data_IF_208672732209
#
_entry.id   IF_208672732209
#
_cell.length_a   1.000
_cell.length_b   1.000
_cell.length_c   1.000
_cell.angle_alpha   90.00
_cell.angle_beta   90.00
_cell.angle_gamma   90.00
#
_symmetry.space_group_name_H-M   'P 1'
#
loop_
_entity.id
_entity.type
_entity.pdbx_description
1 polymer ?
#
# COMPACT_ATOMS: atom_id res chain seq x y z
N UNK A 1 46.22 46.39 49.40
CA UNK A 1 45.19 45.74 49.48
C UNK A 1 44.59 46.12 48.01
N UNK A 2 44.15 44.46 47.18
CA UNK A 2 43.92 44.90 45.69
C UNK A 2 42.63 44.26 45.91
N UNK A 3 41.50 44.66 45.54
CA UNK A 3 40.15 43.99 45.78
C UNK A 3 39.90 43.53 44.32
N UNK A 4 39.93 42.23 43.86
CA UNK A 4 39.47 41.63 42.61
C UNK A 4 38.34 41.55 42.46
N UNK A 5 37.67 42.60 41.62
CA UNK A 5 36.36 42.02 41.17
C UNK A 5 36.09 40.74 40.03
N UNK A 6 35.34 39.69 40.67
CA UNK A 6 35.18 38.91 39.36
C UNK A 6 33.87 39.19 38.63
N UNK A 7 34.05 39.60 37.23
CA UNK A 7 32.17 39.62 37.24
C UNK A 7 32.81 38.40 36.06
N UNK A 8 31.45 37.30 36.84
CA UNK A 8 31.03 35.95 36.43
C UNK A 8 30.30 36.66 34.77
N UNK A 9 31.07 36.11 33.74
CA UNK A 9 29.67 36.43 32.29
C UNK A 9 29.54 35.15 32.13
N UNK A 10 27.99 34.60 33.00
CA UNK A 10 27.24 33.91 31.81
C UNK A 10 27.50 33.79 30.37
N UNK A 11 28.02 32.94 29.80
CA UNK A 11 27.66 32.20 28.79
C UNK A 11 26.33 31.67 28.55
N UNK A 12 25.73 31.86 28.04
CA UNK A 12 24.10 31.28 27.69
C UNK A 12 24.15 30.71 26.61
N UNK A 13 24.80 29.26 26.23
CA UNK A 13 24.77 28.54 25.51
C UNK A 13 23.06 28.13 25.03
N UNK A 14 22.91 28.59 23.82
CA UNK A 14 21.53 28.35 23.00
C UNK A 14 21.85 27.19 22.11
N UNK A 15 21.41 26.19 22.85
CA UNK A 15 21.55 24.89 21.91
C UNK A 15 19.84 24.86 21.23
N UNK A 16 20.55 24.92 19.88
CA UNK A 16 19.04 25.74 18.95
C UNK A 16 18.96 23.69 18.24
N UNK A 17 18.65 22.81 19.54
CA UNK A 17 18.11 21.48 19.44
C UNK A 17 17.23 21.49 17.76
N UNK A 18 17.91 20.82 17.04
CA UNK A 18 17.45 20.77 15.31
C UNK A 18 16.54 19.84 15.61
N UNK A 19 15.55 19.87 15.95
CA UNK A 19 14.78 18.44 16.09
C UNK A 19 14.70 18.19 14.48
N UNK A 20 15.20 17.28 14.50
CA UNK A 20 15.14 15.94 12.78
C UNK A 20 13.93 15.57 13.54
N UNK A 21 12.86 16.25 12.91
CA UNK A 21 11.53 15.25 12.52
C UNK A 21 11.79 13.64 11.65
N UNK A 22 11.47 12.85 12.13
CA UNK A 22 11.42 11.50 10.83
C UNK A 22 10.80 12.42 10.04
N UNK A 23 11.53 12.13 8.79
CA UNK A 23 10.82 12.20 7.47
C UNK A 23 9.49 10.88 8.02
N UNK A 24 8.08 11.01 7.76
CA UNK A 24 7.06 10.57 8.02
C UNK A 24 7.14 9.96 6.78
N UNK A 25 7.62 8.52 6.40
CA UNK A 25 7.27 8.01 4.34
C UNK A 25 6.05 7.72 4.52
N UNK A 26 5.18 8.91 3.64
CA UNK A 26 4.03 8.90 3.18
C UNK A 26 4.04 7.35 2.58
N UNK A 27 2.94 6.03 2.77
CA UNK A 27 3.27 5.09 1.61
C UNK A 27 2.48 5.85 0.77
N UNK A 28 2.65 4.81 -0.26
CA UNK A 28 2.76 5.32 -1.72
C UNK A 28 1.72 3.73 -2.12
N UNK A 29 0.49 3.88 -3.72
CA UNK A 29 -0.29 3.35 -3.79
C UNK A 29 0.56 2.50 -4.34
N UNK A 30 0.59 1.05 -4.79
CA UNK A 30 1.16 0.33 -5.90
C UNK A 30 0.10 0.08 -7.12
N UNK A 31 1.04 0.32 -7.94
CA UNK A 31 0.23 0.52 -9.53
C UNK A 31 -0.07 -1.33 -10.07
N UNK A 32 -0.90 -1.71 -9.84
CA UNK A 32 -1.80 -3.43 -10.29
C UNK A 32 -1.41 -3.28 -12.06
N UNK A 33 -0.78 -2.51 -12.57
CA UNK A 33 -1.07 -2.88 -14.22
C UNK A 33 -2.37 -3.79 -14.77
N UNK A 34 -2.15 -4.33 -15.84
CA UNK A 34 -2.58 -5.07 -16.20
C UNK A 34 -4.14 -5.49 -15.42
N UNK A 35 -3.14 -5.92 -13.99
CA UNK A 35 -4.02 -6.69 -13.28
C UNK A 35 -5.15 -5.86 -12.79
N UNK A 36 -5.27 -4.31 -12.74
CA UNK A 36 -6.23 -3.71 -12.52
C UNK A 36 -7.38 -3.56 -13.26
N UNK A 37 -7.53 -4.05 -14.21
CA UNK A 37 -8.93 -4.48 -14.19
C UNK A 37 -9.31 -5.81 -14.02
N UNK A 38 -9.41 -6.24 -13.57
CA UNK A 38 -9.97 -7.34 -12.27
C UNK A 38 -10.40 -7.48 -11.44
N UNK A 39 -11.41 -8.10 -11.03
CA UNK A 39 -11.97 -8.04 -9.70
C UNK A 39 -11.74 -9.28 -9.20
N UNK A 40 -11.63 -10.30 -9.71
CA UNK A 40 -10.87 -11.69 -9.28
C UNK A 40 -10.00 -12.27 -10.21
N UNK A 41 -8.65 -12.26 -10.01
CA UNK A 41 -7.86 -13.01 -10.72
C UNK A 41 -7.37 -14.19 -9.73
N UNK A 42 -7.50 -14.91 -10.37
CA UNK A 42 -6.22 -16.56 -9.66
C UNK A 42 -5.70 -17.37 -10.59
N UNK A 43 -4.79 -17.95 -10.04
CA UNK A 43 -4.08 -19.06 -11.03
C UNK A 43 -4.20 -20.49 -11.01
N UNK A 44 -4.59 -21.11 -10.13
CA UNK A 44 -5.22 -22.49 -10.02
C UNK A 44 -6.77 -22.80 -10.27
N UNK A 45 -7.67 -21.71 -9.24
CA UNK A 45 -9.10 -22.16 -9.38
C UNK A 45 -9.76 -21.18 -9.06
N UNK A 46 -11.13 -20.83 -9.74
CA UNK A 46 -12.21 -19.98 -8.85
C UNK A 46 -13.45 -20.81 -8.86
N UNK A 47 -13.36 -20.79 -7.35
CA UNK A 47 -15.01 -22.36 -7.34
C UNK A 47 -15.53 -20.75 -6.62
N UNK A 48 -17.24 -20.65 -7.24
CA UNK A 48 -18.12 -20.39 -6.48
C UNK A 48 -19.60 -21.04 -6.54
N UNK A 49 -20.01 -20.72 -5.38
CA UNK A 49 -21.57 -21.21 -5.03
C UNK A 49 -22.28 -20.21 -5.56
N UNK A 50 -22.87 -20.20 -6.62
CA UNK A 50 -24.07 -19.04 -7.15
C UNK A 50 -25.13 -18.62 -6.36
N UNK A 51 -25.69 -17.56 -6.69
CA UNK A 51 -25.70 -16.08 -7.40
C UNK A 51 -24.12 -15.38 -6.41
N UNK A 52 -23.47 -15.04 -7.06
CA UNK A 52 -21.89 -14.03 -6.97
C UNK A 52 -22.60 -12.59 -7.80
N UNK A 53 -21.77 -11.69 -7.65
CA UNK A 53 -22.01 -10.35 -8.15
C UNK A 53 -19.86 -9.92 -8.01
N UNK A 54 -19.76 -10.23 -9.40
CA UNK A 54 -18.44 -9.59 -9.90
C UNK A 54 -18.60 -8.51 -10.40
N UNK A 55 -18.25 -7.19 -10.54
CA UNK A 55 -18.27 -5.55 -10.63
C UNK A 55 -17.19 -5.48 -12.18
N UNK A 56 -15.96 -6.29 -12.22
CA UNK A 56 -15.05 -6.29 -13.23
C UNK A 56 -14.99 -7.34 -14.08
N UNK A 57 -13.92 -7.43 -14.69
CA UNK A 57 -13.26 -9.06 -15.26
C UNK A 57 -13.01 -9.58 -13.90
N UNK A 58 -13.06 -11.28 -14.37
CA UNK A 58 -12.73 -12.21 -14.32
C UNK A 58 -11.35 -13.16 -14.73
N UNK A 59 -10.62 -13.58 -14.08
CA UNK A 59 -9.27 -14.03 -14.96
C UNK A 59 -8.67 -14.88 -14.08
N UNK A 60 -8.62 -16.22 -15.14
CA UNK A 60 -7.83 -17.63 -14.46
C UNK A 60 -6.92 -17.95 -15.43
N UNK A 61 -5.63 -17.93 -15.18
CA UNK A 61 -4.21 -18.50 -15.20
C UNK A 61 -3.19 -18.93 -14.40
N UNK A 62 -2.71 -19.75 -15.01
CA UNK A 62 -1.88 -20.85 -16.09
C UNK A 62 -3.25 -21.85 -15.93
N UNK A 63 -4.26 -21.80 -15.03
CA UNK A 63 -5.04 -23.12 -14.58
C UNK A 63 -5.88 -23.30 -15.92
N UNK A 64 -6.64 -23.82 -16.37
CA UNK A 64 -7.36 -24.45 -17.75
C UNK A 64 -8.35 -23.92 -17.46
N UNK A 65 -9.28 -23.32 -18.58
CA UNK A 65 -10.96 -22.52 -18.25
C UNK A 65 -11.78 -23.09 -17.47
N UNK A 66 -11.74 -24.77 -17.72
CA UNK A 66 -13.08 -25.57 -16.97
C UNK A 66 -12.92 -25.48 -15.38
N UNK A 67 -11.36 -24.89 -14.80
CA UNK A 67 -11.57 -24.54 -13.24
C UNK A 67 -12.17 -22.99 -12.86
N UNK A 68 -12.71 -22.07 -13.88
CA UNK A 68 -13.56 -21.08 -13.53
C UNK A 68 -14.97 -21.40 -13.46
N UNK A 69 -15.29 -20.91 -12.50
CA UNK A 69 -16.36 -21.51 -11.45
C UNK A 69 -17.74 -20.05 -11.73
N UNK A 70 -17.20 -18.96 -12.02
CA UNK A 70 -17.96 -18.46 -12.39
C UNK A 70 -18.79 -18.42 -13.95
N UNK A 71 -20.80 -17.57 -13.88
CA UNK A 71 -20.79 -17.53 -14.94
C UNK A 71 -20.97 -16.15 -15.65
N UNK A 72 -21.53 -15.99 -16.99
CA UNK A 72 -21.36 -14.51 -17.84
C UNK A 72 -22.38 -13.70 -16.54
N UNK A 73 -23.83 -14.00 -16.45
CA UNK A 73 -24.56 -13.25 -15.16
C UNK A 73 -24.31 -13.07 -14.01
N UNK A 74 -22.91 -13.31 -13.55
CA UNK A 74 -22.37 -12.53 -12.43
C UNK A 74 -21.05 -12.09 -12.67
N UNK A 75 -20.78 -11.69 -13.85
CA UNK A 75 -19.43 -10.89 -14.02
C UNK A 75 -19.77 -10.04 -14.96
N UNK A 76 -19.93 -8.47 -14.65
CA UNK A 76 -19.89 -7.18 -15.28
C UNK A 76 -19.44 -6.71 -15.99
N UNK A 77 -18.19 -7.64 -16.04
CA UNK A 77 -16.94 -7.54 -17.16
C UNK A 77 -16.80 -9.05 -17.93
N UNK A 78 -15.70 -9.13 -18.53
CA UNK A 78 -15.16 -10.48 -19.07
C UNK A 78 -15.13 -11.67 -18.59
N UNK A 79 -15.07 -12.23 -18.53
CA UNK A 79 -13.77 -13.75 -17.64
C UNK A 79 -13.42 -14.01 -19.21
N UNK A 80 -11.94 -13.88 -18.37
CA UNK A 80 -10.83 -14.34 -19.40
C UNK A 80 -10.47 -15.96 -18.99
N UNK A 81 -9.88 -16.38 -19.93
CA UNK A 81 -9.22 -17.98 -20.08
C UNK A 81 -8.07 -17.98 -20.38
N UNK A 82 -7.41 -19.34 -20.31
CA UNK A 82 -6.21 -19.59 -21.53
C UNK A 82 -6.10 -20.25 -22.00
N UNK A 83 -7.29 -21.18 -22.26
CA UNK A 83 -7.62 -22.01 -23.50
C UNK A 83 -9.40 -21.96 -24.17
N UNK A 84 -9.70 -22.70 -24.75
CA UNK A 84 -11.41 -22.61 -25.40
C UNK A 84 -12.19 -23.44 -24.45
N UNK A 85 -11.39 -23.94 -23.07
CA UNK A 85 -12.21 -24.96 -22.25
C UNK A 85 -13.11 -23.79 -21.57
N UNK A 86 -14.27 -23.85 -22.14
CA UNK A 86 -15.25 -22.73 -21.51
C UNK A 86 -15.67 -22.93 -20.35
N UNK A 87 -16.20 -22.82 -19.08
CA UNK A 87 -16.68 -22.59 -17.78
C UNK A 87 -18.13 -23.51 -18.30
N UNK A 88 -19.19 -24.01 -17.43
CA UNK A 88 -20.48 -23.86 -17.96
C UNK A 88 -21.41 -22.53 -18.38
N UNK A 89 -20.11 -21.35 -18.02
CA UNK A 89 -20.67 -19.92 -19.05
C UNK A 89 -19.69 -19.79 -19.91
N UNK A 90 -20.82 -19.61 -21.23
CA UNK A 90 -20.85 -19.67 -22.79
C UNK A 90 -19.99 -18.69 -23.38
N UNK A 91 -19.52 -17.58 -22.62
CA UNK A 91 -19.04 -16.66 -23.14
C UNK A 91 -17.42 -16.12 -22.60
N UNK A 92 -16.62 -16.67 -22.06
CA UNK A 92 -15.44 -16.84 -21.73
C UNK A 92 -14.27 -16.57 -22.56
N UNK A 93 -13.63 -15.86 -22.87
CA UNK A 93 -12.40 -15.11 -23.20
C UNK A 93 -10.82 -15.74 -23.75
N UNK A 94 -10.77 -16.62 -24.48
CA UNK A 94 -9.41 -17.26 -24.23
C UNK A 94 -8.30 -16.09 -24.82
N UNK A 95 -7.73 -15.70 -23.65
CA UNK A 95 -6.89 -14.59 -24.33
C UNK A 95 -5.36 -14.77 -23.08
N UNK A 96 -4.58 -15.88 -23.32
CA UNK A 96 -3.45 -16.17 -22.88
C UNK A 96 -2.45 -15.17 -22.09
N UNK A 97 -2.43 -14.43 -23.27
CA UNK A 97 -1.08 -13.13 -23.53
C UNK A 97 -1.56 -12.06 -22.55
N UNK A 98 -2.63 -11.75 -22.45
CA UNK A 98 -3.37 -10.74 -21.26
C UNK A 98 -3.23 -11.02 -19.98
N UNK A 99 -3.57 -12.61 -19.89
CA UNK A 99 -3.42 -13.08 -18.73
C UNK A 99 -2.27 -13.53 -17.63
N UNK A 100 -1.51 -13.72 -18.66
CA UNK A 100 0.34 -13.90 -18.36
C UNK A 100 1.03 -12.32 -17.92
N UNK A 101 0.03 -11.40 -18.81
CA UNK A 101 1.10 -10.02 -18.67
C UNK A 101 -0.16 -9.69 -17.02
N UNK A 102 -1.12 -9.82 -16.77
CA UNK A 102 -1.78 -9.52 -15.66
C UNK A 102 -1.69 -10.48 -14.49
N UNK A 103 -1.26 -11.60 -14.69
CA UNK A 103 -0.60 -12.44 -13.47
C UNK A 103 0.74 -11.96 -13.18
N UNK A 104 1.63 -11.54 -14.15
CA UNK A 104 3.00 -11.06 -13.49
C UNK A 104 2.68 -9.59 -13.39
N UNK A 105 2.55 -9.08 -13.26
CA UNK A 105 1.75 -7.61 -12.65
C UNK A 105 1.03 -7.91 -10.96
N UNK A 106 0.93 -8.58 -11.09
CA UNK A 106 -0.12 -9.13 -10.00
C UNK A 106 1.26 -9.74 -9.00
N UNK A 107 1.88 -10.43 -9.43
CA UNK A 107 3.17 -10.89 -8.66
C UNK A 107 4.11 -9.70 -8.54
N UNK A 108 4.30 -8.91 -9.61
CA UNK A 108 5.44 -8.08 -9.26
C UNK A 108 4.90 -6.93 -8.30
N UNK A 109 3.80 -6.48 -8.03
CA UNK A 109 3.36 -6.01 -6.84
C UNK A 109 2.93 -6.76 -5.93
N UNK A 110 2.91 -7.73 -5.30
CA UNK A 110 3.16 -8.53 -4.57
C UNK A 110 4.50 -8.37 -3.94
N UNK A 111 5.52 -9.04 -4.90
CA UNK A 111 7.11 -9.22 -4.42
C UNK A 111 7.34 -7.82 -4.61
N UNK A 112 7.34 -6.92 -4.65
CA UNK A 112 8.15 -5.52 -4.97
C UNK A 112 8.55 -5.06 -3.98
N UNK A 113 9.61 -4.54 -3.38
CA UNK A 113 10.05 -3.59 -2.07
C UNK A 113 10.16 -2.25 -2.80
N UNK A 114 10.31 -1.39 -1.31
CA UNK A 114 10.76 -0.18 -2.09
C UNK A 114 9.27 1.00 -2.53
N UNK A 115 10.05 1.96 -2.77
CA UNK A 115 8.52 3.24 -2.97
C UNK A 115 7.13 2.90 -3.97
N UNK A 116 7.46 2.36 -5.08
CA UNK A 116 6.25 1.77 -5.73
C UNK A 116 5.24 0.38 -5.56
N UNK A 117 6.35 -0.66 -5.41
CA UNK A 117 5.83 -1.93 -4.70
C UNK A 117 4.95 -1.95 -3.23
N UNK A 118 4.03 -3.13 -3.26
CA UNK A 118 3.44 -3.54 -1.51
C UNK A 118 4.40 -3.28 -0.68
N UNK A 119 5.85 -3.71 -0.94
CA UNK A 119 6.88 -4.36 0.48
C UNK A 119 7.39 -2.91 0.57
N UNK A 120 6.66 -1.86 1.16
CA UNK A 120 7.40 -0.77 2.01
C UNK A 120 7.47 -0.80 2.87
N UNK A 121 8.49 -0.13 4.13
CA UNK A 121 8.96 -0.02 5.08
C UNK A 121 7.87 0.04 6.32
N UNK A 122 7.64 -0.70 7.29
CA UNK A 122 6.79 -0.58 8.37
C UNK A 122 6.51 0.37 8.95
N UNK A 123 5.64 1.30 9.10
CA UNK A 123 5.13 2.64 9.79
C UNK A 123 5.04 2.04 10.89
N UNK A 124 3.93 1.05 11.33
CA UNK A 124 4.06 -0.03 12.68
C UNK A 124 4.25 -0.94 12.47
N UNK A 125 4.44 -1.91 13.48
CA UNK A 125 4.86 -3.39 13.21
C UNK A 125 4.58 -3.62 14.68
N UNK A 126 3.78 -5.00 14.10
CA UNK A 126 3.70 -5.89 15.36
C UNK A 126 3.93 -7.51 15.31
N UNK A 127 4.88 -7.40 14.60
CA UNK A 127 6.06 -8.43 14.46
C UNK A 127 6.17 -9.07 15.49
N UNK A 128 6.36 -10.65 15.67
CA UNK A 128 7.05 -11.32 17.10
C UNK A 128 5.98 -10.82 17.99
N UNK A 129 4.90 -10.59 17.90
CA UNK A 129 3.79 -10.45 18.62
C UNK A 129 2.30 -11.53 18.74
N UNK A 130 2.49 -12.34 17.38
CA UNK A 130 1.50 -13.31 17.18
C UNK A 130 0.81 -12.50 15.99
N UNK A 131 -1.09 -12.98 15.96
CA UNK A 131 -1.83 -12.22 15.54
C UNK A 131 -2.04 -11.18 16.15
N UNK A 132 -2.37 -9.85 14.97
CA UNK A 132 -2.90 -8.77 15.63
C UNK A 132 -4.00 -8.72 15.34
N UNK A 133 -5.12 -8.11 15.78
CA UNK A 133 -6.40 -8.23 16.04
C UNK A 133 -6.75 -6.47 15.75
N UNK A 134 -6.74 -6.36 14.44
CA UNK A 134 -7.20 -4.91 14.31
C UNK A 134 -8.13 -4.05 14.61
N UNK A 135 -9.44 -4.72 15.32
CA UNK A 135 -9.86 -4.11 16.14
C UNK A 135 -9.77 -3.17 17.17
N UNK A 136 -9.31 -3.89 17.80
CA UNK A 136 -8.37 -3.41 18.96
C UNK A 136 -7.14 -2.13 19.22
N UNK A 137 -7.07 -1.68 17.43
CA UNK A 137 -6.65 -0.15 17.31
C UNK A 137 -7.38 0.74 16.19
N UNK A 138 -8.56 0.65 15.93
CA UNK A 138 -9.28 1.03 15.55
C UNK A 138 -9.43 2.50 15.99
N UNK A 139 -9.69 3.70 15.23
CA UNK A 139 -9.24 3.92 14.17
C UNK A 139 -7.76 3.73 13.49
N UNK A 140 -7.76 3.53 12.31
CA UNK A 140 -6.28 3.86 11.82
C UNK A 140 -5.85 5.05 10.99
N UNK A 141 -5.08 5.66 10.83
CA UNK A 141 -4.76 6.73 9.71
C UNK A 141 -3.71 6.01 8.53
N UNK A 142 -3.38 6.42 7.92
CA UNK A 142 -2.62 6.23 6.36
C UNK A 142 -1.26 5.60 6.93
N UNK A 143 -0.85 4.84 6.22
CA UNK A 143 0.43 4.24 7.05
C UNK A 143 1.03 2.13 6.61
N UNK A 144 2.02 1.96 6.81
CA UNK A 144 2.29 0.80 6.69
C UNK A 144 2.62 -0.03 7.77
N UNK A 145 1.32 -1.13 8.07
CA UNK A 145 1.58 -1.93 9.01
C UNK A 145 1.54 -3.06 8.79
N UNK A 146 2.50 -3.86 9.43
CA UNK A 146 2.93 -5.01 9.42
C UNK A 146 2.85 -5.92 10.70
N UNK A 147 2.23 -7.52 10.86
CA UNK A 147 2.11 -8.17 11.44
C UNK A 147 2.75 -9.73 10.97
N UNK A 148 2.54 -10.45 11.94
CA UNK A 148 2.88 -12.26 11.89
C UNK A 148 1.48 -12.73 11.54
N UNK A 149 0.15 -12.38 11.89
CA UNK A 149 -0.95 -12.45 11.20
C UNK A 149 -1.75 -11.20 11.68
N UNK A 150 -3.25 -10.96 10.99
CA UNK A 150 -4.72 -10.34 11.01
C UNK A 150 -5.93 -11.12 11.30
N UNK A 151 -5.97 -10.46 12.47
CA UNK A 151 -7.26 -10.51 12.63
C UNK A 151 -8.21 -9.10 12.55
N UNK A 152 -9.84 -9.82 12.31
CA UNK A 152 -10.94 -8.87 12.39
C UNK A 152 -11.89 -9.15 12.88
N UNK A 153 -11.85 -9.08 14.22
CA UNK A 153 -13.16 -9.74 15.39
C UNK A 153 -14.48 -8.57 15.32
N UNK A 154 -14.23 -7.64 14.74
CA UNK A 154 -14.71 -6.41 15.02
C UNK A 154 -14.77 -5.72 13.85
N UNK A 155 -14.87 -3.79 14.28
CA UNK A 155 -14.93 -3.01 13.06
C UNK A 155 -13.62 -2.38 13.18
N UNK A 156 -12.71 -2.21 11.91
CA UNK A 156 -11.98 -1.47 11.61
C UNK A 156 -12.17 0.25 10.23
N UNK A 157 -12.21 1.39 11.29
CA UNK A 157 -12.37 2.38 10.59
C UNK A 157 -10.83 3.29 10.08
N UNK A 158 -10.82 3.18 8.43
CA UNK A 158 -9.68 3.53 8.32
C UNK A 158 -10.13 5.09 8.14
N UNK A 159 -9.21 6.25 8.84
CA UNK A 159 -9.61 8.03 8.52
C UNK A 159 -8.27 8.21 8.24
N UNK A 160 -8.84 9.74 7.34
CA UNK A 160 -7.95 10.42 6.84
C UNK A 160 -7.85 10.19 5.41
N UNK A 161 -6.88 10.82 4.92
CA UNK A 161 -6.61 10.69 3.23
C UNK A 161 -5.19 10.59 2.98
N UNK A 162 -5.13 9.30 2.57
CA UNK A 162 -3.68 8.32 1.88
C UNK A 162 -3.76 7.26 1.83
N UNK A 163 -2.56 6.56 1.89
CA UNK A 163 -2.50 4.97 1.78
C UNK A 163 -2.89 4.27 2.60
N UNK A 164 -3.58 2.80 2.56
CA UNK A 164 -2.72 1.96 3.76
C UNK A 164 -2.83 0.32 3.08
N UNK A 165 -1.22 0.04 3.54
CA UNK A 165 -0.70 -0.95 3.30
C UNK A 165 -0.58 -1.74 4.75
N UNK A 166 -1.29 -3.30 4.59
CA UNK A 166 -1.38 -4.47 5.82
C UNK A 166 -0.53 -5.32 5.36
N UNK A 167 0.46 -5.72 5.57
CA UNK A 167 1.14 -6.68 5.38
C UNK A 167 1.38 -7.99 6.79
N UNK A 168 1.02 -9.49 6.08
CA UNK A 168 0.56 -9.97 6.91
C UNK A 168 1.77 -11.09 6.80
N UNK A 169 2.53 -11.90 7.53
CA UNK A 169 3.45 -12.75 7.05
C UNK A 169 2.96 -14.07 6.71
N UNK A 170 1.75 -13.84 7.34
CA UNK A 170 1.03 -15.45 7.39
C UNK A 170 -0.76 -15.18 6.80
N UNK A 171 -1.41 -15.26 7.58
CA UNK A 171 -2.83 -14.92 7.35
C UNK A 171 -3.94 -13.61 7.72
N UNK A 172 -4.81 -13.06 6.99
CA UNK A 172 -5.89 -12.56 7.40
C UNK A 172 -6.94 -13.03 7.32
N UNK A 173 -7.53 -12.94 8.42
CA UNK A 173 -9.04 -13.86 9.05
C UNK A 173 -10.17 -12.77 9.78
N UNK A 174 -10.83 -12.77 9.22
CA UNK A 174 -12.20 -11.65 9.78
C UNK A 174 -13.62 -12.58 10.35
N UNK A 175 -14.00 -12.28 11.07
CA UNK A 175 -15.45 -12.59 11.87
C UNK A 175 -16.83 -12.79 11.06
N UNK A 176 -17.25 -13.29 10.75
CA UNK A 176 -18.76 -13.02 10.76
C UNK A 176 -19.06 -11.84 10.85
N UNK A 177 -19.64 -10.77 10.58
CA UNK A 177 -20.70 -9.32 10.52
C UNK A 177 -19.10 -8.63 10.86
N UNK A 178 -17.90 -8.96 10.17
CA UNK A 178 -17.40 -7.22 10.69
C UNK A 178 -16.95 -6.77 9.85
N UNK A 179 -16.34 -5.95 9.93
CA UNK A 179 -16.37 -4.61 8.68
C UNK A 179 -14.94 -3.77 8.84
N UNK A 180 -13.98 -3.58 7.43
CA UNK A 180 -13.93 -2.45 7.21
C UNK A 180 -14.52 -1.18 6.42
N UNK A 181 -13.89 0.00 7.13
CA UNK A 181 -14.51 1.21 6.75
C UNK A 181 -13.90 2.08 6.44
N UNK A 182 -14.29 3.16 5.32
CA UNK A 182 -13.21 4.54 5.46
C UNK A 182 -11.91 4.19 4.31
N UNK A 183 -11.87 5.08 4.37
CA UNK A 183 -10.55 5.62 2.93
C UNK A 183 -11.16 5.15 1.89
N UNK A 184 -10.24 5.31 0.90
CA UNK A 184 -10.71 4.60 -0.58
C UNK A 184 -10.11 3.73 -0.99
N UNK A 185 -11.15 2.88 -1.60
CA UNK A 185 -10.64 1.16 -1.56
C UNK A 185 -9.69 1.03 -2.63
N UNK A 186 -9.20 2.38 -3.62
CA UNK A 186 -8.14 1.96 -4.20
C UNK A 186 -6.85 2.37 -3.75
N UNK A 187 -6.86 2.90 -2.46
CA UNK A 187 -5.74 3.10 -1.54
C UNK A 187 -5.49 2.07 -0.66
N UNK A 188 -6.10 1.17 -0.36
CA UNK A 188 -6.38 -0.01 0.53
C UNK A 188 -5.58 -1.03 0.11
N UNK A 189 -4.60 -1.86 0.42
CA UNK A 189 -3.61 -2.65 0.37
C UNK A 189 -3.77 -4.16 1.47
N UNK A 190 -4.04 -5.42 0.69
CA UNK A 190 -3.72 -6.48 1.80
C UNK A 190 -2.32 -7.30 1.03
N UNK A 191 -1.31 -7.34 1.67
CA UNK A 191 -0.37 -8.40 1.28
C UNK A 191 -0.56 -8.98 2.10
N UNK A 192 -0.90 -10.79 1.58
CA UNK A 192 -0.60 -12.10 2.31
C UNK A 192 0.21 -12.91 1.82
N UNK A 193 1.06 -13.25 3.09
CA UNK A 193 2.44 -13.99 2.59
C UNK A 193 2.31 -15.53 2.52
N UNK A 194 1.51 -16.14 3.45
CA UNK A 194 1.95 -17.52 3.02
C UNK A 194 0.42 -18.12 3.26
N UNK A 195 -0.88 -18.05 3.64
CA UNK A 195 -1.83 -18.43 3.63
C UNK A 195 -3.36 -17.97 3.29
N UNK A 196 -4.27 -18.75 3.50
CA UNK A 196 -5.39 -18.45 2.73
C UNK A 196 -5.70 -16.96 3.80
N UNK A 197 -6.48 -15.97 3.01
CA UNK A 197 -7.15 -14.98 3.41
C UNK A 197 -8.68 -15.57 3.50
N UNK A 198 -9.37 -15.35 5.05
CA UNK A 198 -10.60 -15.48 4.92
C UNK A 198 -11.15 -14.59 5.44
N UNK A 199 -12.37 -14.37 4.46
CA UNK A 199 -13.31 -12.99 4.89
C UNK A 199 -14.52 -13.65 5.37
N UNK A 200 -15.23 -13.56 6.42
CA UNK A 200 -16.29 -13.90 7.53
C UNK A 200 -17.05 -13.68 7.07
N UNK A 201 -17.88 -14.35 7.08
CA UNK A 201 -19.17 -14.44 6.64
C UNK A 201 -20.18 -13.01 7.09
N UNK A 202 -21.05 -12.52 6.20
CA UNK A 202 -21.90 -11.30 5.83
C UNK A 202 -21.31 -9.71 6.36
N UNK A 203 -19.63 -10.14 6.10
CA UNK A 203 -18.66 -9.18 6.69
C UNK A 203 -18.71 -8.44 5.27
N UNK A 204 -18.36 -6.86 5.46
CA UNK A 204 -17.81 -5.89 4.10
C UNK A 204 -16.22 -5.82 4.11
N UNK A 205 -15.88 -5.77 3.29
CA UNK A 205 -14.46 -5.18 3.73
C UNK A 205 -13.73 -4.35 2.64
N UNK A 206 -13.02 -3.98 2.70
CA UNK A 206 -12.50 -2.67 1.84
C UNK A 206 -10.92 -2.95 1.13
N UNK A 207 -10.72 -2.90 -0.11
CA UNK A 207 -9.65 -2.46 -0.64
C UNK A 207 -8.89 -3.79 -1.29
N UNK A 208 -7.87 -3.66 -1.68
CA UNK A 208 -7.19 -4.78 -2.85
C UNK A 208 -6.55 -6.07 -2.15
N UNK A 209 -6.72 -7.05 -2.31
CA UNK A 209 -6.31 -8.17 -1.40
C UNK A 209 -5.79 -9.21 -2.33
N UNK A 210 -3.82 -8.68 -2.08
CA UNK A 210 -3.32 -9.58 -3.05
C UNK A 210 -2.17 -10.68 -2.13
N UNK A 211 -2.93 -11.92 -2.25
CA UNK A 211 -2.29 -13.13 -1.23
C UNK A 211 -2.06 -14.07 -2.16
N UNK A 212 -0.40 -14.37 -1.44
CA UNK A 212 0.46 -15.33 -1.89
C UNK A 212 -0.10 -17.09 -2.10
N UNK A 213 -1.40 -17.32 -1.55
CA UNK A 213 -1.87 -18.11 -1.60
C UNK A 213 -3.33 -17.92 -2.55
N UNK A 214 -3.97 -18.88 -1.26
CA UNK A 214 -5.71 -18.65 -1.65
C UNK A 214 -6.47 -17.54 -0.95
N UNK A 215 -7.45 -17.08 -1.43
CA UNK A 215 -8.70 -15.92 -0.78
C UNK A 215 -10.18 -17.05 -0.78
N UNK A 216 -10.66 -16.99 0.26
CA UNK A 216 -12.04 -17.53 0.35
C UNK A 216 -12.62 -16.13 1.14
N UNK A 217 -13.94 -16.09 0.69
CA UNK A 217 -15.21 -15.32 1.04
C UNK A 217 -15.93 -16.00 1.39
N UNK A 218 -16.43 -16.02 2.86
CA UNK A 218 -17.39 -16.90 3.42
C UNK A 218 -18.88 -16.26 2.71
N UNK A 219 -20.34 -16.67 3.26
CA UNK A 219 -21.33 -16.60 2.61
C UNK A 219 -21.84 -15.26 2.63
N UNK A 220 -22.38 -14.83 1.59
CA UNK A 220 -22.44 -12.88 2.02
C UNK A 220 -21.58 -12.06 1.94
N UNK A 221 -20.40 -12.39 2.04
CA UNK A 221 -19.17 -11.55 2.59
C UNK A 221 -19.18 -10.61 0.88
N UNK A 222 -18.87 -9.21 1.31
CA UNK A 222 -18.71 -8.18 0.38
C UNK A 222 -17.27 -7.77 0.27
N UNK A 223 -16.68 -7.31 -0.91
CA UNK A 223 -15.76 -6.53 -1.35
C UNK A 223 -15.58 -5.50 -1.98
N UNK A 224 -15.36 -4.35 -1.76
CA UNK A 224 -15.01 -3.49 -2.20
C UNK A 224 -13.66 -2.97 -2.72
N UNK A 225 -13.09 -3.59 -3.45
CA UNK A 225 -12.02 -4.24 -3.65
C UNK A 225 -11.70 -5.21 -4.86
N UNK A 226 -10.82 -5.82 -4.64
CA UNK A 226 -10.45 -7.10 -5.67
C UNK A 226 -9.93 -7.91 -4.59
N UNK A 227 -9.76 -9.21 -5.34
CA UNK A 227 -9.80 -10.37 -4.68
C UNK A 227 -8.77 -10.93 -6.13
N UNK A 228 -6.99 -11.11 -5.32
CA UNK A 228 -5.81 -11.47 -6.34
C UNK A 228 -5.31 -12.24 -5.72
N UNK A 229 -5.47 -13.83 -6.31
CA UNK A 229 -4.81 -15.15 -5.84
C UNK A 229 -3.45 -15.90 -6.59
N UNK A 230 -2.43 -15.94 -5.86
CA UNK A 230 -1.90 -16.75 -6.39
C UNK A 230 -1.71 -18.60 -6.26
N UNK A 231 -3.15 -18.89 -5.68
CA UNK A 231 -3.67 -19.57 -6.26
C UNK A 231 -4.88 -19.52 -6.43
N UNK A 232 -5.93 -20.10 -5.42
CA UNK A 232 -7.61 -20.01 -5.70
C UNK A 232 -8.34 -19.10 -5.34
N UNK A 233 -9.23 -18.50 -5.55
CA UNK A 233 -10.52 -17.89 -5.12
C UNK A 233 -11.28 -18.42 -5.08
N UNK A 234 -12.10 -18.98 -3.84
CA UNK A 234 -13.53 -19.17 -3.47
C UNK A 234 -14.38 -18.57 -3.13
N UNK A 235 -15.48 -18.47 -3.67
CA UNK A 235 -16.59 -17.38 -3.39
C UNK A 235 -17.88 -18.24 -2.82
N UNK A 236 -19.27 -17.85 -2.38
CA UNK A 236 -20.18 -18.37 -1.71
C UNK A 236 -21.68 -17.08 -1.40
N UNK A 237 -21.97 -16.75 -2.42
CA UNK A 237 -22.95 -15.56 -2.63
C UNK A 237 -22.57 -14.15 -2.35
N UNK A 238 -21.14 -14.02 -2.61
CA UNK A 238 -19.97 -12.81 -2.63
C UNK A 238 -20.69 -11.51 -3.54
N UNK A 239 -20.07 -10.32 -3.50
CA UNK A 239 -20.10 -9.33 -4.01
C UNK A 239 -18.90 -8.75 -4.03
N UNK A 240 -18.37 -8.56 -5.08
CA UNK A 240 -16.93 -7.97 -5.69
C UNK A 240 -16.87 -6.57 -6.42
N UNK A 241 -17.03 -5.58 -6.03
CA UNK A 241 -17.05 -4.23 -7.06
C UNK A 241 -16.11 -4.45 -7.87
N UNK A 242 -14.82 -4.24 -7.53
CA UNK A 242 -13.79 -3.96 -8.68
C UNK A 242 -13.68 -2.41 -8.92
N UNK A 243 -13.04 -1.49 -8.45
CA UNK A 243 -13.35 0.23 -8.12
C UNK A 243 -12.67 0.59 -8.99
N UNK A 244 -12.74 1.65 -10.04
CA UNK A 244 -12.00 2.33 -11.04
C UNK A 244 -11.28 3.29 -10.49
N UNK A 245 -10.23 2.93 -10.02
CA UNK A 245 -9.06 3.23 -9.40
C UNK A 245 -8.58 4.43 -10.46
N UNK A 246 -8.23 5.78 -10.44
CA UNK A 246 -7.41 6.53 -11.19
C UNK A 246 -6.28 6.22 -10.57
N UNK A 247 -5.28 6.38 -11.40
CA UNK A 247 -3.88 6.52 -11.27
C UNK A 247 -3.59 7.73 -10.42
N UNK A 248 -2.95 7.66 -8.83
CA UNK A 248 -3.03 9.24 -8.13
C UNK A 248 -2.20 10.14 -9.50
N UNK A 249 -2.73 11.10 -9.80
CA UNK A 249 -1.61 12.15 -10.16
C UNK A 249 -0.48 12.56 -9.30
N UNK A 250 0.30 11.87 -9.66
CA UNK A 250 1.82 12.29 -8.99
C UNK A 250 1.85 13.53 -8.14
N UNK A 251 2.57 13.66 -7.42
CA UNK A 251 2.49 15.01 -7.28
C UNK A 251 2.46 15.91 -8.35
N UNK A 252 2.38 17.10 -8.39
CA UNK A 252 1.81 17.78 -9.69
C UNK A 252 3.87 17.63 -9.98
N UNK A 253 4.26 17.57 -10.89
CA UNK A 253 5.48 17.40 -11.20
C UNK A 253 5.49 18.74 -11.92
N UNK A 254 6.55 19.84 -10.98
CA UNK A 254 6.23 21.14 -11.10
C UNK A 254 5.68 21.92 -12.39
N UNK A 255 4.65 22.26 -12.64
CA UNK A 255 3.92 22.46 -13.38
C UNK A 255 4.65 24.04 -13.55
N UNK A 256 5.82 24.21 -14.40
CA UNK A 256 5.70 25.84 -15.18
C UNK A 256 4.32 26.38 -14.90
N UNK A 257 4.33 27.21 -14.12
CA UNK A 257 3.22 28.23 -14.15
C UNK A 257 3.56 29.09 -14.86
N UNK A 258 2.11 29.04 -16.09
CA UNK A 258 2.19 29.87 -17.07
C UNK A 258 3.26 31.30 -17.04
N UNK A 259 4.07 31.56 -17.56
CA UNK A 259 5.20 32.48 -16.59
C UNK A 259 4.04 33.97 -17.26
N UNK A 260 3.38 34.58 -16.16
CA UNK A 260 3.15 36.00 -16.61
C UNK A 260 3.80 36.53 -17.49
N UNK A 261 3.22 37.10 -18.92
CA UNK A 261 3.54 38.14 -20.02
C UNK A 261 5.10 38.89 -19.55
N UNK A 262 6.31 38.57 -20.46
CA UNK A 262 7.30 39.03 -20.13
C UNK A 262 7.68 40.43 -20.39
N UNK A 263 6.76 41.13 -19.30
CA UNK A 263 7.00 42.77 -19.31
C UNK A 263 8.71 42.84 -19.12
N UNK A 264 9.78 42.91 -20.29
CA UNK A 264 10.99 42.98 -19.96
C UNK A 264 11.38 43.82 -19.27
N UNK A 265 12.11 43.70 -17.90
CA UNK A 265 12.92 44.22 -16.83
C UNK A 265 13.13 43.23 -15.74
N UNK A 266 13.72 42.17 -15.72
CA UNK A 266 14.32 41.33 -14.97
C UNK A 266 15.77 41.10 -15.34
N UNK A 267 16.55 41.26 -14.18
CA UNK A 267 17.81 41.05 -14.13
C UNK A 267 18.09 39.44 -14.15
N UNK A 268 19.22 38.75 -14.49
CA UNK A 268 19.32 36.93 -14.71
C UNK A 268 19.45 36.96 -13.02
N UNK A 269 19.00 36.15 -12.38
CA UNK A 269 18.84 35.53 -10.74
C UNK A 269 20.16 35.15 -10.69
N UNK A 270 21.09 35.72 -9.94
CA UNK A 270 22.43 35.39 -9.62
C UNK A 270 22.25 33.70 -8.99
N UNK A 271 23.60 32.65 -9.51
CA UNK A 271 23.27 31.12 -8.86
C UNK A 271 23.95 31.53 -7.52
N UNK A 272 23.72 31.27 -6.57
CA UNK A 272 24.20 31.06 -5.39
C UNK A 272 25.47 30.34 -5.32
N UNK A 273 26.64 30.49 -5.06
CA UNK A 273 27.62 29.74 -5.22
C UNK A 273 27.38 29.24 -4.11
N UNK A 274 28.08 27.64 -3.85
CA UNK A 274 28.38 26.74 -3.28
C UNK A 274 29.05 26.90 -2.64
N UNK A 275 29.99 27.78 -2.50
CA UNK A 275 31.43 27.96 -1.71
C UNK A 275 31.35 28.30 -0.43
N UNK A 276 30.03 29.16 -0.23
CA UNK A 276 29.58 29.64 1.13
C UNK A 276 29.17 28.74 2.47
N UNK A 277 29.53 27.42 2.07
CA UNK A 277 28.53 26.21 2.95
C UNK A 277 29.76 25.94 3.35
N UNK A 278 30.87 25.56 2.89
CA UNK A 278 31.99 25.50 3.28
C UNK A 278 32.52 26.22 4.67
N UNK A 279 32.52 27.42 4.30
CA UNK A 279 33.51 28.11 5.28
C UNK A 279 32.64 28.18 6.56
N UNK A 280 31.68 27.95 7.25
CA UNK A 280 31.37 27.23 8.55
C UNK A 280 31.47 26.05 8.62
N UNK A 281 31.94 25.00 7.88
CA UNK A 281 31.73 23.89 8.72
C UNK A 281 33.14 24.01 9.65
N UNK A 282 34.63 24.37 8.90
CA UNK A 282 35.73 24.44 8.87
C UNK A 282 36.31 24.53 9.98
N UNK A 283 35.55 26.00 10.67
CA UNK A 283 36.26 26.81 12.21
C UNK A 283 35.45 26.09 12.83
N UNK A 284 34.44 25.24 12.92
CA UNK A 284 34.29 24.36 13.92
C UNK A 284 35.02 22.99 14.34
N UNK A 285 35.15 22.55 13.26
CA UNK A 285 36.04 21.15 13.24
C UNK A 285 37.34 21.75 13.98
N UNK A 286 37.86 22.77 13.91
CA UNK A 286 39.18 23.30 14.17
C UNK A 286 38.87 23.63 15.53
N UNK A 287 38.32 24.12 15.96
CA UNK A 287 37.57 24.70 17.22
C UNK A 287 37.36 23.06 18.60
N UNK A 288 36.48 22.32 17.82
CA UNK A 288 36.40 20.90 18.54
C UNK A 288 37.95 20.22 18.75
N UNK A 289 39.06 20.08 17.57
CA UNK A 289 39.95 19.69 17.65
C UNK A 289 41.09 20.59 19.03
N UNK A 290 41.32 21.87 18.56
CA UNK A 290 41.92 22.73 19.54
C UNK A 290 41.70 22.31 20.97
N UNK A 291 40.29 22.62 21.49
CA UNK A 291 39.76 22.22 22.29
C UNK A 291 40.21 20.83 23.24
N UNK A 292 40.01 19.59 22.01
CA UNK A 292 40.85 18.01 22.61
C UNK A 292 42.13 17.85 23.00
N UNK A 293 42.78 18.89 22.21
CA UNK A 293 44.19 18.61 22.57
C UNK A 293 44.67 19.84 23.68
N UNK A 294 44.05 20.54 24.23
CA UNK A 294 44.32 21.83 25.68
C UNK A 294 43.67 20.94 26.76
N UNK A 295 43.05 19.62 26.71
CA UNK A 295 42.33 18.70 27.78
C UNK A 295 42.59 17.16 27.77
N UNK A 296 43.96 16.74 27.62
CA UNK A 296 43.80 15.20 27.27
C UNK A 296 42.88 15.22 28.81
N UNK A 297 42.03 13.83 29.15
CA UNK A 297 41.60 13.14 30.14
C UNK A 297 42.85 12.89 30.58
#
# INVERSE_FOLDING_TARGET
MISYNRTLALVTFFLAGFVISPLAYAATSPSLGTAASFSVLAETNITNVPPSVIGRDAGLSPAAGSFMGLTDAEVGGTIYVVDGTAPPAANATANPGLLTTAINDMTNVWSTGGSTGIDQPCTTSWSGTGPKDLTTVSPLGPGVYCADAFLLTGNLTLSGAGVWIFKSASTLTTSAGSSVTGGDPCNIWWRLVSAASIIGTNSTFEGNILAGTSITMQTGATLNGRALAQAAVTLDHNTITGPTCVPALGPPSGGTTPGLPNTGLGKPAESFPWATVGSIVLPILAGVYLLRKRYPA
#
